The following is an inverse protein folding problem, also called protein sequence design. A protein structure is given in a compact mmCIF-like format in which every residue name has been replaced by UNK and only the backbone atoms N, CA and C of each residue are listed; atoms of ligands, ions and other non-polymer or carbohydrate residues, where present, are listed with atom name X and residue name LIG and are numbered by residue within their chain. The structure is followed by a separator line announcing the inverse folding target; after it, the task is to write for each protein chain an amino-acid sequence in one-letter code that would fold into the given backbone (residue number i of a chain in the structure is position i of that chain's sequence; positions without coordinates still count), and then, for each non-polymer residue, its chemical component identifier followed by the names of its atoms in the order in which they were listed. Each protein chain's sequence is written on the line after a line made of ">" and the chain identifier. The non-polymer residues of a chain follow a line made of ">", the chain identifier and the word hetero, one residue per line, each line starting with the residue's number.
data_IF_200525094090
#
_entry.id   IF_200525094090
#
_cell.length_a   1.000
_cell.length_b   1.000
_cell.length_c   1.000
_cell.angle_alpha   90.00
_cell.angle_beta   90.00
_cell.angle_gamma   90.00
#
_symmetry.space_group_name_H-M   'P 1'
#
loop_
_entity.id
_entity.type
_entity.pdbx_description
1 polymer ?
#
# COMPACT_ATOMS: atom_id res chain seq x y z
N UNK A 1 -4.83 14.06 -13.83
CA UNK A 1 -4.83 12.76 -13.41
C UNK A 1 -4.01 12.04 -12.24
N UNK A 2 -2.60 11.92 -12.19
CA UNK A 2 -1.91 11.97 -11.02
C UNK A 2 -2.61 12.63 -9.50
N UNK A 3 -2.64 13.89 -9.37
CA UNK A 3 -3.31 14.46 -8.45
C UNK A 3 -4.75 13.83 -7.86
N UNK A 4 -5.31 13.35 -8.86
CA UNK A 4 -6.71 12.93 -8.62
C UNK A 4 -6.67 11.30 -7.66
N UNK A 5 -5.96 10.48 -8.68
CA UNK A 5 -5.33 9.31 -7.66
C UNK A 5 -4.76 9.46 -6.75
N UNK A 6 -4.10 10.56 -6.54
CA UNK A 6 -3.00 10.83 -4.94
C UNK A 6 -3.96 10.86 -4.22
N UNK A 7 -5.93 12.13 -4.44
CA UNK A 7 -6.35 12.48 -3.69
C UNK A 7 -7.37 11.16 -3.13
N UNK A 8 -7.63 9.91 -4.10
CA UNK A 8 -8.36 8.88 -4.33
C UNK A 8 -7.60 8.03 -3.20
N UNK A 9 -5.93 7.55 -3.36
CA UNK A 9 -5.22 6.99 -2.25
C UNK A 9 -5.39 7.55 -0.63
N UNK A 10 -5.90 8.93 -0.77
CA UNK A 10 -5.71 9.86 0.65
C UNK A 10 -6.64 9.63 1.15
N UNK A 11 -7.73 9.38 0.70
CA UNK A 11 -9.54 9.58 0.99
C UNK A 11 -9.73 8.23 1.06
N UNK A 12 -9.22 7.26 0.91
CA UNK A 12 -8.91 5.60 0.83
C UNK A 12 -8.42 5.30 2.03
N UNK A 13 -7.39 5.57 2.12
CA UNK A 13 -6.21 5.23 3.62
C UNK A 13 -7.35 5.51 4.73
N UNK A 14 -7.61 7.25 4.72
CA UNK A 14 -8.10 8.05 5.90
C UNK A 14 -9.37 7.47 6.01
N UNK A 15 -10.34 6.82 5.61
CA UNK A 15 -11.71 6.27 5.89
C UNK A 15 -11.48 4.76 6.57
N UNK A 16 -10.41 4.27 5.73
CA UNK A 16 -9.88 2.97 6.32
C UNK A 16 -9.68 2.41 7.88
N UNK A 17 -8.50 3.44 7.46
CA UNK A 17 -7.59 4.06 9.59
C UNK A 17 -8.68 4.35 10.41
N UNK A 18 -10.09 4.90 9.49
CA UNK A 18 -11.08 5.52 10.83
C UNK A 18 -11.85 4.10 11.51
N UNK A 19 -12.26 3.18 10.31
CA UNK A 19 -12.51 2.13 10.58
C UNK A 19 -11.97 0.92 11.68
N UNK A 20 -10.62 1.00 11.17
CA UNK A 20 -9.69 0.11 12.08
C UNK A 20 -9.44 1.03 13.45
N UNK A 21 -9.54 1.99 13.65
CA UNK A 21 -9.04 2.38 14.63
C UNK A 21 -7.88 3.23 14.99
N UNK A 22 -7.81 3.69 14.15
CA UNK A 22 -6.94 5.48 14.27
C UNK A 22 -5.43 5.00 12.82
N UNK A 23 -4.94 3.69 13.81
CA UNK A 23 -3.65 3.49 13.15
C UNK A 23 -3.55 2.19 12.20
N UNK A 24 -2.86 2.62 10.93
CA UNK A 24 -2.69 1.22 10.19
C UNK A 24 -1.54 1.44 9.63
N UNK A 25 -0.48 0.89 9.64
CA UNK A 25 0.70 0.59 8.53
C UNK A 25 -0.06 0.64 6.99
N UNK A 26 0.39 1.85 5.92
CA UNK A 26 0.10 1.62 4.70
C UNK A 26 1.50 0.90 3.93
N UNK A 27 1.50 -0.08 3.19
CA UNK A 27 2.32 -0.11 2.25
C UNK A 27 2.16 -0.54 0.83
N UNK A 28 2.69 0.29 0.20
CA UNK A 28 2.30 0.47 -1.30
C UNK A 28 3.40 -1.00 -2.29
N UNK A 29 2.57 -1.36 -3.12
CA UNK A 29 3.49 -2.30 -4.00
C UNK A 29 2.73 -1.81 -5.29
N UNK A 30 3.71 -2.57 -6.10
CA UNK A 30 3.53 -2.60 -7.60
C UNK A 30 3.75 -1.25 -8.78
N UNK A 31 3.93 -1.25 -9.92
CA UNK A 31 4.84 -0.46 -10.41
C UNK A 31 4.65 1.25 -9.99
N UNK A 32 3.32 1.31 -10.32
CA UNK A 32 2.93 2.94 -10.13
C UNK A 32 3.50 3.26 -8.04
N UNK A 33 3.93 1.87 -7.68
CA UNK A 33 3.92 3.06 -6.18
C UNK A 33 5.22 3.76 -6.07
N UNK A 34 6.34 3.60 -7.03
CA UNK A 34 7.45 4.62 -6.66
C UNK A 34 6.94 6.06 -7.40
N UNK A 35 6.17 6.15 -8.21
CA UNK A 35 5.53 7.46 -8.57
C UNK A 35 4.35 7.90 -7.88
N UNK A 36 4.15 7.35 -6.94
CA UNK A 36 2.48 8.20 -6.15
C UNK A 36 3.35 8.43 -4.54
N UNK A 37 3.81 7.09 -4.33
CA UNK A 37 4.85 7.41 -2.98
C UNK A 37 5.19 9.09 -2.45
N UNK A 38 6.31 9.58 -3.55
CA UNK A 38 7.06 10.62 -3.46
C UNK A 38 5.40 11.98 -2.99
N UNK A 39 4.71 11.86 -3.61
CA UNK A 39 3.50 12.90 -3.81
C UNK A 39 2.99 12.65 -2.89
N UNK A 40 2.76 11.72 -1.63
CA UNK A 40 1.53 12.16 -0.29
C UNK A 40 2.40 11.63 0.67
N UNK A 41 2.09 11.78 1.72
CA UNK A 41 2.07 10.99 3.06
C UNK A 41 1.87 10.24 3.48
N UNK A 42 0.70 9.69 2.95
CA UNK A 42 -0.24 8.50 3.56
C UNK A 42 0.60 7.14 3.21
N UNK A 43 1.23 6.97 2.51
CA UNK A 43 2.16 5.82 2.38
C UNK A 43 3.28 5.76 3.16
N UNK A 44 3.71 4.37 3.96
CA UNK A 44 4.74 4.61 4.98
C UNK A 44 5.95 3.40 4.30
N UNK A 45 5.22 2.69 3.71
CA UNK A 45 6.45 1.79 2.93
C UNK A 45 5.99 1.38 2.01
N UNK A 46 7.20 1.49 0.65
CA UNK A 46 7.30 1.02 -0.57
C UNK A 46 7.76 -0.67 -0.86
N UNK A 47 7.37 -1.47 -1.65
CA UNK A 47 7.58 -2.82 -1.26
C UNK A 47 6.81 -3.43 -2.52
N UNK A 48 8.35 -3.59 -3.52
CA UNK A 48 7.97 -3.81 -4.93
C UNK A 48 7.75 -5.45 -4.85
N UNK A 49 8.39 -6.17 -4.05
CA UNK A 49 8.02 -7.72 -3.89
C UNK A 49 7.39 -8.11 -2.74
N UNK A 50 6.81 -7.72 -2.42
CA UNK A 50 5.47 -7.82 -1.37
C UNK A 50 4.51 -9.08 -1.70
N UNK A 51 4.25 -9.24 -3.52
CA UNK A 51 3.36 -10.29 -3.79
C UNK A 51 4.27 -11.85 -3.58
N UNK A 52 5.46 -11.29 -4.95
CA UNK A 52 6.57 -12.50 -4.65
C UNK A 52 6.71 -13.08 -3.03
N UNK A 53 7.26 -11.95 -2.18
CA UNK A 53 6.84 -12.91 -0.78
C UNK A 53 5.70 -13.79 -0.24
N UNK A 54 4.62 -13.13 -0.25
CA UNK A 54 3.31 -13.78 -0.29
C UNK A 54 3.21 -15.19 -0.97
N UNK A 55 3.97 -15.14 -2.29
CA UNK A 55 3.84 -16.69 -2.81
C UNK A 55 4.87 -17.47 -2.22
N UNK A 56 6.40 -16.96 -1.86
CA UNK A 56 7.06 -17.83 -1.40
C UNK A 56 6.64 -18.37 -0.13
N UNK A 57 6.12 -17.53 0.85
CA UNK A 57 5.58 -18.00 2.10
C UNK A 57 4.53 -19.13 1.77
N UNK A 58 3.76 -19.11 0.82
CA UNK A 58 2.14 -19.87 0.63
C UNK A 58 3.15 -21.09 0.06
N UNK A 59 3.42 -21.41 -0.54
CA UNK A 59 5.21 -22.59 -0.74
C UNK A 59 5.64 -23.18 0.23
N UNK A 60 6.05 -22.21 0.88
CA UNK A 60 6.84 -23.08 1.96
C UNK A 60 5.15 -23.64 2.85
N UNK A 61 4.36 -23.34 3.47
CA UNK A 61 3.85 -23.91 3.72
C UNK A 61 2.81 -24.98 3.51
N UNK A 62 3.19 -25.33 2.41
CA UNK A 62 2.50 -26.48 0.71
C UNK A 62 3.16 -27.69 0.67
N UNK A 63 4.92 -27.64 1.54
CA UNK A 63 5.44 -28.62 1.59
C UNK A 63 5.15 -29.61 2.66
#
# INVERSE_FOLDING_TARGET
>A
LIFGYVGLVEGLVARIRAELGGEATVIATGGFSRVIAPLTSVIDHVDPDLTLEGLRVIAERNR
#
